data_IF_901290953054
#
_entry.id   IF_901290953054
#
_cell.length_a   1.000
_cell.length_b   1.000
_cell.length_c   1.000
_cell.angle_alpha   90.00
_cell.angle_beta   90.00
_cell.angle_gamma   90.00
#
_symmetry.space_group_name_H-M   'P 1'
#
loop_
_entity.id
_entity.type
_entity.pdbx_description
1 polymer ?
#
# COMPACT_ATOMS: atom_id res chain seq x y z
N UNK A 1 9.73 -1.37 14.86
CA UNK A 1 9.05 -2.47 14.12
C UNK A 1 9.68 -1.73 12.54
N UNK A 2 10.10 -3.17 11.79
CA UNK A 2 10.47 -2.76 10.52
C UNK A 2 9.79 -2.77 9.55
N UNK A 3 9.78 -1.42 8.65
CA UNK A 3 8.99 -1.98 7.17
C UNK A 3 8.40 -3.39 6.98
N UNK A 4 9.16 -4.00 6.65
CA UNK A 4 9.32 -5.45 6.44
C UNK A 4 8.54 -6.30 6.83
N UNK A 5 8.18 -6.17 8.66
CA UNK A 5 7.39 -6.79 9.00
C UNK A 5 5.85 -6.67 8.46
N UNK A 6 5.64 -5.00 8.30
CA UNK A 6 4.10 -4.83 7.78
C UNK A 6 3.82 -5.35 6.69
N UNK A 7 4.60 -5.68 5.64
CA UNK A 7 4.55 -6.16 4.62
C UNK A 7 4.18 -7.43 4.94
N UNK A 8 4.99 -8.26 5.40
CA UNK A 8 4.52 -9.89 5.84
C UNK A 8 3.45 -10.07 6.60
N UNK A 9 3.00 -8.85 7.46
CA UNK A 9 1.83 -9.20 8.35
C UNK A 9 0.45 -9.03 7.43
N UNK A 10 0.61 -7.92 6.07
CA UNK A 10 -0.51 -7.46 4.94
C UNK A 10 -0.64 -8.93 4.23
N UNK A 11 0.77 -9.66 3.64
CA UNK A 11 0.80 -10.73 3.00
C UNK A 11 0.05 -11.93 4.09
N UNK A 12 0.26 -12.47 5.16
CA UNK A 12 -0.27 -13.31 6.24
C UNK A 12 -2.01 -13.19 5.85
N UNK A 13 -2.39 -11.59 6.43
CA UNK A 13 -3.95 -11.74 6.33
C UNK A 13 -4.67 -11.37 5.37
N UNK A 14 -3.89 -11.06 3.85
CA UNK A 14 -4.86 -11.15 2.95
C UNK A 14 -3.95 -12.09 1.92
N UNK A 15 -4.28 -13.54 2.31
CA UNK A 15 -3.18 -14.39 1.22
C UNK A 15 -3.91 -14.20 -0.15
N UNK A 16 -4.81 -14.23 -0.41
CA UNK A 16 -5.45 -14.39 -1.33
C UNK A 16 -5.55 -13.03 -2.50
N UNK A 17 -4.95 -12.09 -2.16
CA UNK A 17 -4.21 -10.69 -3.03
C UNK A 17 -2.77 -10.66 -3.02
N UNK A 18 -1.75 -10.02 -4.07
CA UNK A 18 -1.08 -9.63 -4.02
C UNK A 18 -0.43 -7.88 -3.13
N UNK A 19 0.31 -8.40 -2.53
CA UNK A 19 0.58 -6.83 -1.44
C UNK A 19 1.38 -6.56 -1.80
N UNK A 20 1.39 -5.11 -2.56
CA UNK A 20 2.42 -4.05 -2.58
C UNK A 20 2.43 -2.74 -1.54
N UNK A 21 4.08 -3.11 -1.40
CA UNK A 21 4.56 -1.32 -0.41
C UNK A 21 5.12 -0.25 -0.87
N UNK A 22 4.30 0.65 -0.21
CA UNK A 22 4.69 1.77 -0.74
C UNK A 22 5.39 2.33 -0.12
N UNK A 23 6.77 2.57 -0.47
CA UNK A 23 8.00 3.05 0.72
C UNK A 23 7.67 4.28 1.17
N UNK A 24 8.01 4.02 2.56
CA UNK A 24 7.31 5.05 3.43
C UNK A 24 8.30 6.77 2.90
N UNK A 25 7.94 7.95 3.08
CA UNK A 25 8.69 8.93 3.36
C UNK A 25 9.69 9.16 4.39
N UNK A 26 10.52 9.10 4.59
CA UNK A 26 11.46 8.99 5.60
C UNK A 26 11.96 10.38 5.82
N UNK A 27 11.90 11.25 7.11
CA UNK A 27 12.18 12.43 7.09
C UNK A 27 13.28 12.41 7.69
N UNK A 28 14.63 13.07 7.59
CA UNK A 28 15.95 13.21 8.19
C UNK A 28 15.89 14.70 8.79
N UNK A 29 15.92 14.44 9.98
CA UNK A 29 15.80 15.77 11.37
C UNK A 29 17.61 16.20 10.94
N UNK A 30 17.30 17.43 11.29
CA UNK A 30 18.91 17.90 10.88
C UNK A 30 19.52 18.18 12.23
N UNK A 31 19.57 16.65 13.12
CA UNK A 31 20.03 16.43 14.29
C UNK A 31 21.55 15.37 13.99
N UNK A 32 22.27 15.81 14.94
CA UNK A 32 23.66 15.09 14.94
C UNK A 32 23.29 13.25 15.20
N UNK A 33 24.15 13.21 13.75
CA UNK A 33 24.06 11.28 13.83
C UNK A 33 24.40 11.07 15.43
N UNK A 34 24.06 10.38 15.91
CA UNK A 34 24.22 9.76 16.49
C UNK A 34 25.01 8.14 16.72
N UNK A 35 25.13 7.08 17.39
CA UNK A 35 26.16 6.28 17.20
C UNK A 35 25.61 4.94 16.07
N UNK A 36 24.66 5.22 15.98
CA UNK A 36 23.62 4.13 14.46
C UNK A 36 23.44 5.14 13.66
N UNK A 37 24.22 6.35 13.39
CA UNK A 37 23.94 7.05 12.05
C UNK A 37 22.68 8.51 12.16
N UNK A 38 22.22 9.02 10.87
CA UNK A 38 21.36 10.04 10.98
C UNK A 38 20.15 9.01 11.55
N UNK A 39 19.11 9.93 12.27
CA UNK A 39 18.11 9.66 12.57
C UNK A 39 17.03 9.33 11.65
N UNK A 40 16.22 8.17 11.32
CA UNK A 40 15.20 8.74 9.82
C UNK A 40 14.31 8.30 11.24
N UNK A 41 13.30 9.68 10.73
CA UNK A 41 11.47 9.22 11.25
C UNK A 41 10.32 8.75 10.15
N UNK A 42 10.12 7.71 10.49
CA UNK A 42 9.36 7.43 9.94
C UNK A 42 7.69 7.95 10.35
N UNK A 43 6.57 7.70 9.16
CA UNK A 43 5.49 8.01 9.43
C UNK A 43 4.85 7.49 10.68
N UNK A 44 3.83 7.99 11.44
CA UNK A 44 3.47 7.30 12.26
C UNK A 44 2.45 6.13 12.50
N UNK A 45 1.86 6.14 11.17
CA UNK A 45 0.39 5.48 10.86
C UNK A 45 0.91 4.60 9.69
N UNK A 46 0.94 3.57 10.13
CA UNK A 46 0.91 2.18 8.72
C UNK A 46 -0.39 2.00 8.43
N UNK A 47 -0.88 2.36 7.43
CA UNK A 47 -2.27 1.69 6.57
C UNK A 47 -1.98 0.33 5.59
N UNK A 48 -3.10 -0.61 6.00
CA UNK A 48 -3.30 -1.21 4.97
C UNK A 48 -4.84 -1.17 4.20
N UNK A 49 -4.70 -1.16 2.88
CA UNK A 49 -6.06 -0.78 2.00
C UNK A 49 -5.83 -2.21 0.86
N UNK A 50 -6.94 -3.00 0.68
CA UNK A 50 -8.05 -3.80 -0.36
C UNK A 50 -8.34 -2.96 -1.22
N UNK A 51 -7.83 -2.86 -2.08
CA UNK A 51 -9.06 -2.59 -3.28
C UNK A 51 -9.34 -3.68 -4.16
N UNK A 52 -10.24 -3.56 -5.02
CA UNK A 52 -10.58 -4.31 -6.09
C UNK A 52 -11.34 -3.75 -7.29
N UNK A 53 -11.18 -3.94 -8.52
CA UNK A 53 -11.83 -3.18 -9.74
C UNK A 53 -13.10 -3.34 -9.74
N UNK A 54 -14.53 -3.24 -10.59
CA UNK A 54 -15.39 -2.92 -10.94
C UNK A 54 -15.11 -4.35 -11.77
N UNK A 55 -16.55 -5.17 -11.71
CA UNK A 55 -16.49 -6.47 -12.94
C UNK A 55 -16.28 -5.55 -14.08
N UNK A 56 -15.53 -6.29 -14.92
CA UNK A 56 -15.39 -5.66 -16.19
C UNK A 56 -16.44 -6.03 -17.46
N UNK A 57 -17.34 -7.12 -17.24
CA UNK A 57 -18.63 -7.14 -17.91
C UNK A 57 -19.35 -7.88 -16.86
N UNK A 58 -20.33 -7.10 -16.21
CA UNK A 58 -21.30 -7.98 -15.18
C UNK A 58 -22.30 -8.93 -16.33
N UNK A 59 -22.50 -8.52 -17.31
CA UNK A 59 -23.57 -9.10 -18.27
C UNK A 59 -23.44 -10.29 -19.03
N UNK A 60 -21.80 -10.77 -19.09
CA UNK A 60 -21.38 -11.48 -19.85
C UNK A 60 -20.66 -13.21 -19.33
N UNK A 61 -19.97 -13.24 -18.09
CA UNK A 61 -20.34 -14.54 -17.77
C UNK A 61 -20.75 -14.80 -16.46
N UNK A 62 -20.74 -16.16 -16.00
CA UNK A 62 -20.85 -16.91 -15.04
C UNK A 62 -20.17 -16.77 -13.90
N UNK A 63 -18.76 -16.28 -14.51
CA UNK A 63 -17.68 -15.75 -13.68
C UNK A 63 -17.07 -14.69 -13.69
N UNK A 64 -16.78 -13.64 -12.43
CA UNK A 64 -16.75 -12.33 -12.42
C UNK A 64 -15.11 -12.26 -12.34
N UNK A 65 -14.70 -11.68 -13.07
CA UNK A 65 -13.49 -11.16 -13.49
C UNK A 65 -13.14 -9.94 -12.87
N UNK A 66 -11.98 -9.72 -11.61
CA UNK A 66 -12.00 -8.87 -11.25
C UNK A 66 -10.62 -8.68 -10.72
N UNK A 67 -10.20 -7.30 -10.51
CA UNK A 67 -8.65 -7.28 -10.36
C UNK A 67 -8.35 -6.77 -8.76
N UNK A 68 -7.84 -7.60 -8.42
CA UNK A 68 -7.18 -7.11 -6.73
C UNK A 68 -5.90 -6.82 -6.42
N UNK A 69 -5.66 -5.76 -5.64
CA UNK A 69 -4.41 -5.32 -5.06
C UNK A 69 -4.81 -4.91 -3.04
N UNK A 70 -3.44 -5.51 -2.88
CA UNK A 70 -3.38 -5.33 -1.34
C UNK A 70 -2.58 -3.84 -1.04
N UNK A 71 -2.35 -2.59 -0.70
CA UNK A 71 -1.78 -1.71 -0.67
C UNK A 71 -1.34 -1.55 0.71
N UNK A 72 0.07 -1.06 1.13
CA UNK A 72 0.40 -0.88 2.49
C UNK A 72 1.38 0.45 2.34
N UNK A 73 1.11 1.40 3.47
CA UNK A 73 1.43 2.50 3.33
C UNK A 73 2.07 3.34 4.85
N UNK A 74 2.53 4.04 4.86
CA UNK A 74 2.47 5.53 6.23
C UNK A 74 2.13 6.24 5.90
N UNK A 75 1.43 7.30 6.62
CA UNK A 75 1.28 8.34 6.89
C UNK A 75 1.51 8.46 8.35
N UNK A 76 1.65 10.32 7.96
CA UNK A 76 2.07 11.06 9.50
C UNK A 76 0.19 11.34 10.03
N UNK A 77 -0.86 11.60 9.85
CA UNK A 77 -1.68 11.35 10.47
C UNK A 77 -3.04 10.53 10.10
N UNK A 78 -4.39 10.52 10.65
CA UNK A 78 -5.56 9.79 10.30
C UNK A 78 -6.33 9.84 8.99
N UNK A 79 -5.82 10.18 8.10
CA UNK A 79 -6.37 11.10 6.86
C UNK A 79 -7.02 9.67 6.05
N UNK A 80 -7.71 9.57 5.43
CA UNK A 80 -8.29 9.06 4.45
C UNK A 80 -7.22 9.73 2.87
N UNK A 81 -6.21 8.99 2.33
CA UNK A 81 -5.80 9.50 1.51
C UNK A 81 -6.74 9.59 0.15
N UNK A 82 -6.93 10.75 -0.56
CA UNK A 82 -8.09 10.82 -1.46
C UNK A 82 -7.88 12.19 -2.30
N UNK A 83 -8.20 11.87 -4.03
CA UNK A 83 -8.29 13.25 -4.81
C UNK A 83 -6.67 13.47 -4.78
N UNK A 84 -6.61 14.94 -4.90
CA UNK A 84 -5.27 15.34 -5.27
C UNK A 84 -4.14 15.88 -4.13
N UNK A 85 -4.89 15.17 -2.81
CA UNK A 85 -3.92 15.59 -1.55
C UNK A 85 -3.49 13.73 -1.24
N UNK A 86 -3.98 12.88 -1.66
CA UNK A 86 -3.12 11.42 -1.50
C UNK A 86 -2.01 11.77 -2.66
N UNK A 87 -0.67 10.86 -1.34
CA UNK A 87 0.87 10.61 -1.63
C UNK A 87 1.01 10.48 -2.53
N UNK A 88 1.91 10.89 -3.81
CA UNK A 88 2.36 10.81 -4.85
C UNK A 88 2.30 9.17 -5.23
N UNK A 89 3.22 8.77 -4.06
CA UNK A 89 3.58 7.40 -4.29
C UNK A 89 2.24 6.65 -3.98
N UNK A 90 1.51 6.94 -3.97
CA UNK A 90 0.18 6.08 -3.34
C UNK A 90 -0.43 5.94 -5.15
N UNK A 91 -0.71 7.73 -5.56
CA UNK A 91 -1.28 7.91 -7.27
C UNK A 91 -0.54 6.90 -7.88
N UNK A 92 0.94 6.97 -7.92
CA UNK A 92 1.41 6.52 -8.94
C UNK A 92 2.25 4.91 -8.91
N UNK A 93 1.14 4.31 -8.23
CA UNK A 93 0.93 2.64 -8.12
C UNK A 93 0.59 2.24 -9.30
N UNK A 94 1.54 1.44 -10.00
CA UNK A 94 1.42 0.84 -11.29
C UNK A 94 0.30 -0.35 -11.34
N UNK A 95 -1.10 0.26 -11.31
CA UNK A 95 -2.32 -1.14 -10.88
C UNK A 95 -1.82 -2.25 -12.01
N UNK A 96 -1.79 -1.67 -13.29
CA UNK A 96 -1.83 -2.49 -14.60
C UNK A 96 -0.91 -3.71 -14.12
N UNK A 97 0.32 -3.31 -13.35
CA UNK A 97 1.41 -4.17 -13.52
C UNK A 97 1.18 -5.04 -12.12
N UNK A 98 0.18 -5.08 -11.02
CA UNK A 98 0.76 -5.35 -10.00
C UNK A 98 -0.62 -5.85 -9.05
N UNK A 99 -1.58 -5.50 -9.83
CA UNK A 99 -2.68 -5.65 -9.84
C UNK A 99 -3.22 -7.57 -10.11
N UNK A 100 -3.56 -8.44 -9.65
CA UNK A 100 -3.74 -9.66 -10.15
C UNK A 100 -5.22 -10.17 -10.17
N UNK A 101 -5.23 -10.60 -10.99
CA UNK A 101 -7.20 -10.82 -11.62
C UNK A 101 -7.41 -12.28 -10.99
N UNK A 102 -8.85 -12.32 -10.43
CA UNK A 102 -9.17 -13.42 -9.48
C UNK A 102 -10.64 -13.77 -10.12
N UNK A 103 -10.65 -14.96 -10.38
CA UNK A 103 -11.93 -16.15 -10.85
C UNK A 103 -12.62 -15.39 -9.62
N UNK A 104 -14.24 -15.53 -9.20
CA UNK A 104 -14.77 -15.92 -8.57
C UNK A 104 -16.44 -16.91 -8.84
#
# INVERSE_FOLDING_TARGET
MRVSGLKRQAELAFPSTPVHLVPPSCEYPDRTAGAFGPVEVLPSVACTGTFRSAAIAPELAQVVHRSALTVVWFQTALDVPSGEDADLALRSIRWEELARDHEL
#
